data_IF_100591110790
#
_entry.id   IF_100591110790
#
_cell.length_a   1.000
_cell.length_b   1.000
_cell.length_c   1.000
_cell.angle_alpha   90.00
_cell.angle_beta   90.00
_cell.angle_gamma   90.00
#
_symmetry.space_group_name_H-M   'P 1'
#
loop_
_entity.id
_entity.type
_entity.pdbx_description
1 polymer ?
#
# COMPACT_ATOMS: atom_id res chain seq x y z
N UNK A 1 -1.81 7.36 17.36
CA UNK A 1 -2.36 7.29 16.45
C UNK A 1 -3.08 6.16 16.09
N UNK A 2 -4.56 6.03 15.88
CA UNK A 2 -4.54 4.65 14.96
C UNK A 2 -4.22 4.24 13.85
N UNK A 3 -4.04 3.66 13.57
CA UNK A 3 -3.28 2.65 12.37
C UNK A 3 -4.37 1.44 12.08
N UNK A 4 -4.98 1.57 10.55
CA UNK A 4 -5.88 0.97 10.03
C UNK A 4 -5.34 -0.28 9.22
N UNK A 5 -6.30 -1.42 9.71
CA UNK A 5 -5.51 -2.98 8.90
C UNK A 5 -4.97 -2.83 7.62
N UNK A 6 -5.41 -1.67 6.41
CA UNK A 6 -5.30 -1.61 5.37
C UNK A 6 -3.43 -1.44 5.02
N UNK A 7 -3.62 -0.03 6.23
CA UNK A 7 -2.02 0.29 6.27
C UNK A 7 -0.89 -0.46 6.52
N UNK A 8 -1.38 -1.08 7.51
CA UNK A 8 -0.43 -2.50 7.91
C UNK A 8 -0.06 -3.65 6.90
N UNK A 9 -1.20 -3.93 6.19
CA UNK A 9 -1.18 -4.60 5.26
C UNK A 9 -0.06 -4.21 3.98
N UNK A 10 0.53 -2.78 3.61
CA UNK A 10 1.16 -2.89 3.32
C UNK A 10 2.75 -3.26 3.10
N UNK A 11 2.28 -4.21 4.45
CA UNK A 11 3.64 -4.35 4.85
C UNK A 11 4.37 -5.38 3.65
N UNK A 12 3.37 -6.58 3.48
CA UNK A 12 3.33 -7.41 2.76
C UNK A 12 4.46 -7.31 1.32
N UNK A 13 4.07 -6.06 0.92
CA UNK A 13 4.78 -5.66 -0.09
C UNK A 13 6.02 -4.78 -0.63
N UNK A 14 6.77 -4.93 1.60
CA UNK A 14 8.14 -4.56 1.46
C UNK A 14 9.00 -5.50 0.78
N UNK A 15 10.17 -4.93 0.25
CA UNK A 15 10.60 -6.06 -0.66
C UNK A 15 11.86 -6.69 0.36
N UNK A 16 12.06 -7.81 0.20
CA UNK A 16 12.88 -9.00 1.54
C UNK A 16 14.18 -8.26 0.83
N UNK A 17 14.75 -8.17 0.03
CA UNK A 17 16.37 -8.35 -0.70
C UNK A 17 16.49 -6.49 -1.35
N UNK A 18 16.57 -5.55 -0.58
CA UNK A 18 16.83 -4.32 -1.24
C UNK A 18 18.05 -3.87 -0.71
N UNK A 19 19.07 -2.68 -1.42
CA UNK A 19 20.18 -2.73 -0.98
C UNK A 19 20.04 -1.64 0.17
N UNK A 20 18.70 -0.32 0.19
CA UNK A 20 18.42 0.36 1.50
C UNK A 20 17.73 -0.54 2.40
N UNK A 21 18.04 -0.61 3.78
CA UNK A 21 17.39 -1.39 4.44
C UNK A 21 15.87 -0.56 4.99
N UNK A 22 15.77 0.73 5.17
CA UNK A 22 14.93 1.18 5.26
C UNK A 22 13.58 1.32 4.07
N UNK A 23 13.92 0.87 3.04
CA UNK A 23 12.69 0.45 2.00
C UNK A 23 12.09 -0.63 2.27
N UNK A 24 13.01 -1.72 3.21
CA UNK A 24 12.49 -2.95 3.42
C UNK A 24 11.22 -3.00 4.46
N UNK A 25 10.88 -1.75 4.89
CA UNK A 25 9.81 -1.34 5.46
C UNK A 25 8.87 -0.98 5.54
N UNK A 26 7.79 -0.78 6.42
CA UNK A 26 6.47 -0.01 5.81
C UNK A 26 7.05 1.52 6.80
N UNK A 27 6.81 2.61 5.87
CA UNK A 27 6.87 3.62 6.34
C UNK A 27 5.97 4.44 6.71
N UNK A 28 5.41 5.10 8.20
CA UNK A 28 4.47 5.65 8.44
C UNK A 28 4.76 7.34 8.37
N UNK A 29 4.10 8.02 7.53
CA UNK A 29 4.03 9.79 7.67
C UNK A 29 3.11 10.48 7.74
N UNK A 30 2.80 11.01 8.61
CA UNK A 30 1.23 11.50 9.18
C UNK A 30 0.11 10.43 9.35
N UNK A 31 -0.78 11.17 8.19
CA UNK A 31 -2.06 9.92 7.67
C UNK A 31 -1.58 8.63 6.75
N UNK A 32 -0.63 8.50 6.06
CA UNK A 32 -0.12 8.08 5.45
C UNK A 32 0.46 6.61 5.61
N UNK A 33 0.55 5.52 5.02
CA UNK A 33 1.40 4.41 5.24
C UNK A 33 2.11 3.72 3.45
N UNK A 34 3.83 4.18 3.36
CA UNK A 34 4.05 3.97 2.78
C UNK A 34 4.73 2.83 2.08
N UNK A 35 4.60 2.43 1.10
CA UNK A 35 6.32 1.03 0.73
C UNK A 35 6.47 1.16 -0.98
N UNK A 36 7.87 0.74 -1.05
CA UNK A 36 8.51 1.11 -1.84
C UNK A 36 9.24 -0.14 -2.73
N UNK A 37 9.54 -0.55 -3.50
CA UNK A 37 10.76 -1.57 -4.29
C UNK A 37 11.86 -0.71 -4.89
N UNK A 38 11.55 0.36 -4.94
CA UNK A 38 12.46 1.72 -5.90
C UNK A 38 12.11 1.56 -7.53
N UNK A 39 11.00 0.45 -7.78
CA UNK A 39 10.52 0.60 -9.48
C UNK A 39 8.95 0.92 -9.10
N UNK A 40 7.85 0.40 -7.76
CA UNK A 40 6.47 0.68 -7.82
C UNK A 40 6.41 1.30 -5.99
N UNK A 41 5.99 2.24 -6.15
CA UNK A 41 5.21 2.80 -4.90
C UNK A 41 3.88 2.41 -4.41
N UNK A 42 3.70 1.75 -3.46
CA UNK A 42 1.90 1.83 -3.03
C UNK A 42 1.83 2.45 -1.43
N UNK A 43 1.35 3.52 -1.97
CA UNK A 43 0.62 4.34 -0.91
C UNK A 43 -0.82 4.04 -0.43
N UNK A 44 -1.41 3.76 1.14
CA UNK A 44 -2.41 4.02 1.67
C UNK A 44 -2.79 5.38 2.56
N UNK A 45 -3.34 6.45 2.07
CA UNK A 45 -3.83 7.33 3.02
C UNK A 45 -5.01 7.51 3.70
N UNK A 46 -5.35 7.73 4.85
CA UNK A 46 -6.83 8.04 5.58
C UNK A 46 -6.95 9.28 4.73
N UNK A 47 -8.56 8.68 4.47
CA UNK A 47 -9.24 10.69 4.13
C UNK A 47 -10.10 11.00 5.46
N UNK A 48 -10.79 12.08 5.61
CA UNK A 48 -10.95 12.77 6.67
C UNK A 48 -12.32 11.75 7.49
N UNK A 49 -13.04 11.47 6.09
CA UNK A 49 -14.41 10.68 6.89
C UNK A 49 -13.89 9.26 7.49
N UNK A 50 -12.82 8.91 7.34
CA UNK A 50 -12.58 7.67 7.64
C UNK A 50 -11.83 8.22 9.22
N UNK A 51 -11.56 9.12 9.59
CA UNK A 51 -10.31 9.54 10.78
C UNK A 51 -11.28 9.69 12.18
N UNK A 52 -11.04 8.61 12.68
CA UNK A 52 -11.64 8.89 14.17
C UNK A 52 -10.75 9.48 15.16
N UNK A 53 -11.28 9.81 16.12
CA UNK A 53 -9.95 10.49 17.18
C UNK A 53 -9.69 9.63 17.99
N UNK A 54 -8.14 9.69 18.07
CA UNK A 54 -7.32 8.53 19.53
C UNK A 54 -8.11 8.37 20.55
N UNK A 55 -8.71 9.69 21.11
CA UNK A 55 -9.70 9.90 22.42
C UNK A 55 -10.85 8.73 22.33
N UNK A 56 -11.13 7.81 21.03
CA UNK A 56 -12.20 7.15 21.52
C UNK A 56 -11.62 5.66 21.91
N UNK A 57 -10.14 5.53 21.74
CA UNK A 57 -9.78 4.29 21.82
C UNK A 57 -10.04 4.07 23.09
N UNK A 58 -9.98 2.61 23.69
CA UNK A 58 -9.75 2.52 25.03
C UNK A 58 -8.16 2.91 25.46
N UNK A 59 -8.47 2.96 26.86
CA UNK A 59 -6.66 3.07 27.16
C UNK A 59 -6.16 1.83 27.86
N UNK A 60 -5.42 1.00 27.40
CA UNK A 60 -4.44 -0.49 27.12
C UNK A 60 -3.40 0.09 27.99
N UNK A 61 -2.75 1.12 27.91
CA UNK A 61 -1.30 1.49 28.28
C UNK A 61 -0.64 2.12 27.21
N UNK A 62 -0.98 2.05 26.22
CA UNK A 62 -0.32 2.61 24.97
C UNK A 62 -0.71 4.16 24.70
N UNK A 63 0.22 4.91 24.86
CA UNK A 63 -0.41 6.17 25.01
C UNK A 63 -0.25 7.10 23.75
N UNK A 64 -0.69 8.14 23.50
CA UNK A 64 -0.92 8.65 22.25
C UNK A 64 0.54 9.88 22.03
N UNK A 65 1.50 8.64 21.75
CA UNK A 65 3.10 9.27 21.94
C UNK A 65 3.63 9.86 20.39
N UNK A 66 2.83 10.05 19.45
CA UNK A 66 2.63 9.98 17.94
C UNK A 66 3.86 11.13 17.73
N UNK A 67 5.06 10.20 16.82
CA UNK A 67 5.98 11.25 15.89
C UNK A 67 5.45 10.95 14.41
N UNK A 68 5.99 11.79 13.68
CA UNK A 68 5.59 11.76 12.27
C UNK A 68 6.94 11.18 12.11
N UNK A 69 7.13 9.88 11.35
CA UNK A 69 7.75 9.61 10.17
C UNK A 69 8.33 8.42 10.80
N UNK A 70 7.71 6.93 11.19
CA UNK A 70 8.25 5.44 11.54
C UNK A 70 8.54 4.55 11.02
N UNK A 71 9.36 3.63 11.04
CA UNK A 71 9.05 2.30 10.27
C UNK A 71 9.04 1.12 10.86
N UNK A 72 8.19 0.59 10.14
CA UNK A 72 7.69 -1.01 10.86
C UNK A 72 8.07 -1.92 10.61
N UNK A 73 8.81 -2.47 11.05
CA UNK A 73 8.91 -4.22 10.71
C UNK A 73 7.78 -4.95 9.61
N UNK A 74 7.57 -5.40 8.75
CA UNK A 74 6.87 -6.65 8.12
C UNK A 74 6.95 -7.59 8.84
N UNK A 75 7.00 -8.17 9.82
CA UNK A 75 6.69 -8.99 10.87
C UNK A 75 6.40 -8.25 12.19
N UNK A 76 6.43 -7.36 12.58
CA UNK A 76 5.90 -6.20 13.77
C UNK A 76 4.51 -5.86 13.03
N UNK A 77 4.09 -5.58 11.49
CA UNK A 77 2.76 -5.46 11.07
C UNK A 77 2.49 -6.93 11.18
N UNK A 78 2.79 -7.53 10.85
CA UNK A 78 2.21 -8.96 10.76
C UNK A 78 1.53 -9.34 11.89
N UNK A 79 2.47 -8.97 12.63
CA UNK A 79 1.93 -9.78 14.39
C UNK A 79 0.99 -8.77 14.41
N UNK A 80 1.03 -7.32 14.71
CA UNK A 80 -0.35 -6.45 14.86
C UNK A 80 -1.45 -6.89 13.63
N UNK A 81 -1.42 -7.20 12.75
CA UNK A 81 -2.84 -7.28 11.90
C UNK A 81 -3.38 -8.43 12.45
N UNK A 82 -2.57 -9.57 12.98
CA UNK A 82 -3.00 -10.90 13.16
C UNK A 82 -3.84 -10.53 14.56
N UNK A 83 -3.34 -9.97 15.83
CA UNK A 83 -3.80 -9.66 16.86
C UNK A 83 -4.99 -8.76 17.16
N UNK A 84 -5.42 -7.57 15.51
CA UNK A 84 -6.54 -6.66 15.58
C UNK A 84 -7.85 -7.79 15.11
N UNK A 85 -8.56 -7.20 15.75
CA UNK A 85 -9.86 -7.55 15.60
C UNK A 85 -10.66 -7.74 13.90
N UNK A 86 -11.14 -8.64 13.85
CA UNK A 86 -11.48 -8.39 11.96
C UNK A 86 -12.50 -7.64 11.99
N UNK A 87 -13.81 -7.77 12.76
CA UNK A 87 -15.17 -7.25 12.71
C UNK A 87 -15.57 -7.13 14.08
N UNK A 88 -15.91 -5.56 14.21
CA UNK A 88 -16.36 -5.43 15.64
C UNK A 88 -17.16 -4.50 15.79
N UNK A 89 -18.35 -4.35 16.47
CA UNK A 89 -19.11 -3.72 17.12
C UNK A 89 -18.93 -2.55 17.08
N UNK A 90 -17.86 -1.74 17.11
CA UNK A 90 -16.99 -0.42 17.40
C UNK A 90 -16.18 -0.20 17.08
N UNK A 91 -16.53 0.34 15.42
CA UNK A 91 -15.03 0.30 14.36
C UNK A 91 -13.86 1.31 14.63
N UNK A 92 -13.80 1.98 16.04
CA UNK A 92 -12.59 2.04 16.57
C UNK A 92 -11.29 0.96 16.65
N UNK A 93 -12.20 -0.02 17.62
CA UNK A 93 -11.67 -1.27 17.35
C UNK A 93 -11.11 -2.05 16.66
N UNK A 94 -11.33 -1.58 14.94
CA UNK A 94 -11.05 -2.35 13.99
C UNK A 94 -9.45 -1.41 13.54
N UNK A 95 -9.13 -0.89 14.69
CA UNK A 95 -7.60 0.23 14.67
C UNK A 95 -6.33 -0.19 15.60
N UNK A 96 -5.66 -0.25 14.95
CA UNK A 96 -4.03 -0.69 16.20
C UNK A 96 -3.85 0.91 16.85
N UNK A 97 -4.10 1.29 18.17
CA UNK A 97 -3.10 2.34 18.63
C UNK A 97 -1.61 2.12 18.35
N UNK A 98 -0.92 3.55 18.13
CA UNK A 98 0.79 3.22 17.99
C UNK A 98 1.09 4.43 19.70
N UNK A 99 1.77 3.88 19.94
CA UNK A 99 3.11 5.00 21.07
C UNK A 99 4.35 4.83 20.90
N UNK A 100 4.93 6.00 20.91
CA UNK A 100 6.16 5.68 20.53
C UNK A 100 7.17 6.63 22.46
N UNK A 101 8.07 5.22 22.06
CA UNK A 101 8.60 5.49 24.04
C UNK A 101 9.56 5.51 23.83
N UNK A 102 10.94 6.41 24.00
CA UNK A 102 12.43 6.12 23.33
C UNK A 102 12.54 5.57 22.51
N UNK A 103 13.35 4.50 22.69
CA UNK A 103 13.68 4.16 21.72
C UNK A 103 12.59 2.65 21.14
N UNK A 104 11.45 2.39 21.95
CA UNK A 104 10.53 1.92 21.48
C UNK A 104 9.55 2.22 20.87
N UNK A 105 8.76 1.61 19.78
CA UNK A 105 7.35 1.58 18.92
C UNK A 105 6.55 0.41 19.71
N UNK A 106 5.77 0.91 20.23
CA UNK A 106 4.68 0.25 20.64
C UNK A 106 2.98 0.09 20.55
N UNK A 107 2.27 -1.33 19.41
CA UNK A 107 0.96 -1.22 19.13
C UNK A 107 0.51 -1.63 20.18
N UNK A 108 -0.66 -1.10 19.90
CA UNK A 108 -1.84 -1.72 21.47
C UNK A 108 -3.14 -2.05 20.09
N UNK A 109 -3.68 -3.32 20.19
CA UNK A 109 -4.94 -3.39 19.78
C UNK A 109 -6.02 -4.22 21.10
N UNK A 110 -7.23 -4.04 21.02
CA UNK A 110 -8.08 -4.95 22.44
C UNK A 110 -9.32 -5.06 21.41
N UNK A 111 -10.05 -5.83 22.25
CA UNK A 111 -11.51 -6.30 21.64
C UNK A 111 -12.49 -5.80 22.86
N UNK A 112 -11.94 -4.71 24.09
CA UNK A 112 -12.78 -4.66 25.16
C UNK A 112 -12.34 -5.80 26.55
N UNK A 113 -12.40 -7.05 25.77
CA UNK A 113 -12.51 -8.27 26.97
C UNK A 113 -11.25 -8.42 27.26
N UNK A 114 -9.69 -8.34 25.79
CA UNK A 114 -8.69 -8.69 26.16
C UNK A 114 -7.53 -7.33 25.66
N UNK A 115 -6.38 -7.14 25.81
CA UNK A 115 -5.69 -5.93 25.77
C UNK A 115 -4.12 -6.92 25.33
N UNK A 116 -3.91 -6.83 23.61
CA UNK A 116 -2.44 -6.68 22.91
C UNK A 116 -1.47 -5.99 22.96
N UNK A 117 -0.35 -6.18 23.61
CA UNK A 117 1.02 -4.51 23.51
C UNK A 117 2.19 -5.49 22.54
N UNK A 118 2.03 -5.32 21.48
CA UNK A 118 2.88 -5.62 20.37
C UNK A 118 4.57 -4.54 20.22
N UNK A 119 5.40 -4.81 20.72
CA UNK A 119 6.51 -3.47 20.88
C UNK A 119 7.81 -4.26 19.66
N UNK A 120 8.41 -2.99 19.14
CA UNK A 120 9.22 -3.27 18.17
C UNK A 120 10.26 -2.41 18.54
N UNK A 121 11.61 -2.38 18.40
CA UNK A 121 12.56 -1.54 18.33
C UNK A 121 12.50 -0.27 17.59
N UNK A 122 12.45 0.99 18.24
CA UNK A 122 12.66 1.91 17.06
C UNK A 122 13.67 1.58 16.03
N UNK A 123 13.38 2.39 14.99
CA UNK A 123 14.69 2.15 13.83
C UNK A 123 14.88 3.64 13.33
N UNK A 124 16.32 3.74 13.55
CA UNK A 124 17.15 5.00 13.01
C UNK A 124 17.46 4.94 11.82
N UNK A 125 16.67 4.82 10.74
CA UNK A 125 17.09 4.96 9.20
C UNK A 125 16.28 5.85 8.16
N UNK A 126 16.81 6.35 7.28
CA UNK A 126 15.97 7.71 6.59
C UNK A 126 15.24 6.90 5.46
N UNK A 127 14.01 6.64 5.47
CA UNK A 127 13.69 6.33 4.91
C UNK A 127 13.57 7.32 2.90
N UNK A 128 13.61 6.88 1.84
CA UNK A 128 13.77 8.21 0.69
C UNK A 128 12.35 8.99 0.38
N UNK A 129 12.90 10.35 0.56
CA UNK A 129 12.17 11.33 0.27
C UNK A 129 10.96 11.03 -1.30
N UNK A 130 9.94 10.87 -1.47
CA UNK A 130 9.27 10.09 -2.44
C UNK A 130 8.27 11.59 -2.45
N UNK A 131 7.83 12.26 -1.90
CA UNK A 131 6.91 13.63 -2.01
C UNK A 131 6.36 13.69 -3.53
N UNK A 132 7.53 13.88 -4.32
CA UNK A 132 7.50 14.47 -5.71
C UNK A 132 7.08 13.17 -6.66
N UNK A 133 7.11 12.14 -6.41
CA UNK A 133 6.74 11.13 -7.14
C UNK A 133 4.83 10.43 -7.08
N UNK A 134 4.68 11.23 -5.51
CA UNK A 134 3.28 11.17 -4.80
C UNK A 134 2.76 12.05 -5.66
N UNK A 135 2.99 13.59 -5.72
CA UNK A 135 1.93 14.60 -5.93
C UNK A 135 2.54 15.42 -7.76
N UNK A 136 2.24 14.38 -8.22
CA UNK A 136 2.33 14.83 -10.18
C UNK A 136 0.75 15.61 -10.36
N UNK A 137 1.51 16.93 -10.71
CA UNK A 137 0.34 18.09 -11.23
C UNK A 137 0.18 17.91 -12.49
N UNK A 138 -0.91 17.70 -13.22
CA UNK A 138 -0.64 17.99 -14.65
C UNK A 138 -0.59 16.28 -15.52
N UNK A 139 -0.99 15.31 -15.28
CA UNK A 139 -0.98 14.69 -15.95
C UNK A 139 -2.16 14.22 -16.87
N UNK A 140 -2.01 13.48 -17.78
CA UNK A 140 -3.15 12.88 -18.39
C UNK A 140 -4.04 11.56 -17.70
N UNK A 141 -4.70 11.60 -17.37
CA UNK A 141 -6.18 10.56 -16.36
C UNK A 141 -5.98 9.49 -17.35
N UNK A 142 -5.46 8.48 -17.35
CA UNK A 142 -6.30 6.84 -18.62
C UNK A 142 -6.59 6.62 -17.31
N UNK A 143 -8.29 6.11 -17.35
CA UNK A 143 -9.32 5.30 -16.40
C UNK A 143 -9.26 4.23 -16.86
N UNK A 144 -9.00 2.93 -16.51
CA UNK A 144 -9.24 1.99 -16.52
C UNK A 144 -9.83 1.05 -15.99
N UNK A 145 -10.86 -0.09 -16.51
CA UNK A 145 -11.26 -1.11 -15.26
C UNK A 145 -10.48 -1.86 -15.06
N UNK A 146 -10.48 -2.33 -13.39
CA UNK A 146 -9.98 -2.83 -12.56
C UNK A 146 -9.87 -4.69 -12.99
N UNK A 147 -11.22 -4.62 -13.32
CA UNK A 147 -11.75 -5.86 -13.55
C UNK A 147 -11.17 -6.84 -14.89
N UNK A 148 -11.23 -5.96 -16.09
CA UNK A 148 -10.01 -5.84 -17.35
C UNK A 148 -8.77 -6.05 -17.29
N UNK A 149 -8.57 -5.48 -16.00
CA UNK A 149 -6.74 -5.41 -16.15
C UNK A 149 -6.52 -6.13 -15.46
N UNK A 150 -7.19 -7.20 -14.63
CA UNK A 150 -7.54 -8.54 -13.64
C UNK A 150 -7.22 -9.68 -14.61
N UNK A 151 -8.02 -9.75 -15.67
CA UNK A 151 -8.16 -10.64 -16.90
C UNK A 151 -7.21 -10.54 -17.94
N UNK A 152 -6.84 -9.62 -18.06
CA UNK A 152 -5.46 -9.33 -19.26
C UNK A 152 -4.05 -9.76 -18.65
N UNK A 153 -4.39 -9.27 -16.78
CA UNK A 153 -2.92 -9.88 -16.40
C UNK A 153 -3.22 -11.70 -15.90
N UNK A 154 -4.47 -12.40 -15.89
CA UNK A 154 -4.43 -13.75 -15.31
C UNK A 154 -4.29 -14.62 -17.01
N UNK A 155 -4.71 -13.88 -18.05
CA UNK A 155 -4.39 -14.32 -19.86
C UNK A 155 -2.44 -14.52 -19.62
N UNK A 156 -2.18 -13.55 -19.21
CA UNK A 156 -0.77 -13.25 -19.36
C UNK A 156 0.47 -14.44 -18.52
N UNK A 157 -0.17 -14.85 -17.36
CA UNK A 157 0.06 -15.76 -16.65
C UNK A 157 -0.14 -16.99 -17.52
N UNK A 158 -1.27 -17.46 -17.50
CA UNK A 158 -1.61 -18.55 -18.30
C UNK A 158 -0.89 -18.94 -19.19
N UNK A 159 -1.02 -17.92 -20.21
CA UNK A 159 0.68 -17.83 -21.38
C UNK A 159 1.67 -18.08 -20.85
N UNK A 160 2.62 -18.26 -19.90
CA UNK A 160 4.03 -18.11 -19.25
C UNK A 160 4.88 -17.43 -20.33
N UNK A 161 4.71 -15.97 -20.52
CA UNK A 161 5.78 -15.03 -21.20
C UNK A 161 7.00 -15.80 -20.59
N UNK A 162 8.16 -15.51 -21.73
CA UNK A 162 9.40 -15.84 -21.49
C UNK A 162 9.73 -13.75 -21.65
N UNK A 163 9.58 -13.40 -22.26
CA UNK A 163 9.66 -12.07 -22.62
C UNK A 163 8.30 -10.98 -22.45
N UNK A 164 8.32 -10.16 -22.22
CA UNK A 164 7.14 -8.90 -22.63
C UNK A 164 7.35 -7.44 -22.71
N UNK A 165 6.80 -7.05 -23.40
CA UNK A 165 6.84 -5.19 -23.36
C UNK A 165 5.37 -4.91 -23.00
N UNK A 166 5.22 -4.03 -21.90
CA UNK A 166 4.34 -3.24 -21.99
C UNK A 166 4.06 -1.49 -22.47
N UNK A 167 3.38 -1.27 -23.45
CA UNK A 167 3.32 0.20 -24.09
C UNK A 167 1.55 0.57 -23.93
N UNK A 168 1.94 2.33 -23.37
CA UNK A 168 0.55 2.94 -23.35
C UNK A 168 0.56 3.33 -25.08
N UNK A 169 -0.80 3.69 -25.11
CA UNK A 169 -0.90 4.13 -26.05
C UNK A 169 -1.94 4.95 -25.92
N UNK A 170 -2.31 6.08 -26.92
CA UNK A 170 -3.25 6.78 -27.35
C UNK A 170 -3.64 6.62 -28.60
N UNK A 171 -5.06 6.38 -28.97
CA UNK A 171 -5.94 6.21 -29.97
C UNK A 171 -6.36 7.76 -30.44
N UNK A 172 -6.29 8.40 -31.56
CA UNK A 172 -7.25 9.23 -32.11
C UNK A 172 -8.67 9.13 -32.78
N UNK A 173 -9.35 9.15 -32.95
CA UNK A 173 -11.01 7.76 -33.71
C UNK A 173 -12.16 9.49 -33.69
N UNK A 174 -11.57 10.05 -34.55
CA UNK A 174 -12.73 11.34 -35.14
C UNK A 174 -12.59 12.39 -33.64
N UNK A 175 -13.29 12.94 -33.14
CA UNK A 175 -13.50 13.72 -32.10
C UNK A 175 -12.89 13.17 -31.19
N UNK A 176 -13.40 11.54 -30.55
CA UNK A 176 -13.06 10.97 -29.63
C UNK A 176 -11.43 10.27 -29.32
N UNK A 177 -11.22 10.67 -28.18
CA UNK A 177 -9.61 10.42 -27.74
C UNK A 177 -10.01 9.42 -26.39
N UNK A 178 -9.23 8.10 -26.98
CA UNK A 178 -9.36 6.75 -26.43
C UNK A 178 -7.41 6.46 -26.02
N UNK A 179 -7.20 5.54 -24.88
CA UNK A 179 -6.15 5.09 -24.54
C UNK A 179 -6.32 3.98 -24.14
N UNK A 180 -5.62 2.93 -24.11
CA UNK A 180 -5.17 1.61 -23.71
C UNK A 180 -3.62 0.89 -23.42
N UNK A 181 -3.13 0.11 -22.14
CA UNK A 181 -2.35 -0.47 -22.27
C UNK A 181 -2.25 -1.94 -23.38
N UNK A 182 -1.23 -1.85 -24.05
CA UNK A 182 -1.02 -3.22 -24.99
C UNK A 182 -0.02 -3.73 -24.37
N UNK A 183 0.25 -5.41 -24.30
CA UNK A 183 1.10 -5.77 -23.73
C UNK A 183 1.23 -7.14 -24.63
N UNK A 184 2.09 -7.49 -24.79
CA UNK A 184 3.06 -7.90 -26.09
C UNK A 184 3.97 -8.69 -25.48
N UNK A 185 3.47 -10.43 -25.82
CA UNK A 185 5.01 -10.94 -24.82
C UNK A 185 4.98 -12.28 -26.09
N UNK A 186 5.91 -12.95 -26.22
CA UNK A 186 6.26 -14.44 -26.49
C UNK A 186 6.56 -15.60 -25.32
N UNK A 187 5.93 -16.36 -25.55
CA UNK A 187 6.15 -17.92 -24.59
C UNK A 187 7.03 -19.03 -25.43
N UNK A 188 8.03 -19.51 -24.71
CA UNK A 188 8.25 -21.04 -25.05
C UNK A 188 7.70 -21.92 -25.48
N UNK A 189 7.06 -22.70 -26.97
CA UNK A 189 8.61 -22.68 -28.18
C UNK A 189 8.35 -21.41 -28.62
N UNK A 190 7.58 -20.05 -28.90
CA UNK A 190 8.01 -18.78 -29.46
C UNK A 190 6.49 -18.51 -29.85
N UNK A 191 5.36 -18.76 -29.73
CA UNK A 191 4.21 -18.38 -30.01
C UNK A 191 4.11 -16.77 -29.31
N UNK A 192 2.98 -15.68 -29.68
CA UNK A 192 3.05 -14.12 -29.80
C UNK A 192 1.66 -14.05 -29.08
N UNK A 193 1.46 -13.91 -28.12
CA UNK A 193 0.31 -12.78 -27.01
C UNK A 193 0.27 -11.47 -27.33
N UNK A 194 -0.89 -10.87 -27.95
CA UNK A 194 -1.07 -9.38 -27.69
C UNK A 194 -2.51 -8.94 -27.09
N UNK A 195 -2.33 -8.67 -26.01
CA UNK A 195 -3.74 -8.12 -24.49
C UNK A 195 -3.59 -6.45 -25.04
N UNK A 196 -4.81 -5.97 -25.11
CA UNK A 196 -5.25 -4.29 -25.49
C UNK A 196 -6.28 -4.65 -24.65
N UNK A 197 -5.85 -3.43 -23.61
CA UNK A 197 -6.37 -3.08 -22.64
C UNK A 197 -6.96 -1.61 -22.75
N UNK A 198 -8.69 -1.40 -23.35
CA UNK A 198 -8.81 0.05 -23.84
C UNK A 198 -9.51 0.55 -22.04
N UNK A 199 -9.08 1.90 -22.85
CA UNK A 199 -9.08 2.90 -21.04
C UNK A 199 -10.01 4.27 -21.64
N UNK A 200 -10.89 4.99 -20.95
CA UNK A 200 -11.23 6.19 -21.43
C UNK A 200 -9.90 7.43 -20.88
N UNK A 201 -9.81 8.32 -21.84
CA UNK A 201 -8.77 9.64 -21.69
C UNK A 201 -9.53 10.66 -20.63
N UNK A 202 -10.03 11.00 -19.56
CA UNK A 202 -10.13 11.95 -18.73
C UNK A 202 -9.30 13.50 -19.04
N UNK A 203 -9.56 14.39 -19.42
CA UNK A 203 -8.95 15.67 -19.74
C UNK A 203 -9.19 16.90 -18.88
#
# INVERSE_FOLDING_TARGET
>A
MLITREKLALAKYAPKNHNCKAVRRLYLKGDQAIVTDGNILIAVKDTEEVRLPDSDYPDIGVKDGYTPDDLITPATAEKVLRNMPKKEALPVLERAIMDKEEETLKFGCTDLDTSVIISQRNIDECFPDLEKEINQEGEEIIVLDVALMEKAIKALKEFKPVRGRVSLHKFRSGENEAAGITFRCKNDPGASMTVLVMGIVKV
#
